data_IF_500778213346
#
_entry.id   IF_500778213346
#
_cell.length_a   1.000
_cell.length_b   1.000
_cell.length_c   1.000
_cell.angle_alpha   90.00
_cell.angle_beta   90.00
_cell.angle_gamma   90.00
#
_symmetry.space_group_name_H-M   'P 1'
#
loop_
_entity.id
_entity.type
_entity.pdbx_description
1 polymer ?
#
# COMPACT_ATOMS: atom_id res chain seq x y z
N UNK A 1 -0.87 26.08 -7.52
CA UNK A 1 -1.66 25.50 -7.76
C UNK A 1 -2.91 25.36 -7.13
N UNK A 2 -4.38 24.99 -7.91
CA UNK A 2 -5.10 25.42 -6.80
C UNK A 2 -5.53 24.17 -6.11
N UNK A 3 -6.00 24.63 -5.01
CA UNK A 3 -6.77 23.21 -3.94
C UNK A 3 -7.13 22.02 -4.58
N UNK A 4 -7.84 22.11 -5.43
CA UNK A 4 -8.27 20.60 -6.60
C UNK A 4 -7.50 20.28 -7.35
N UNK A 5 -6.16 20.91 -7.58
CA UNK A 5 -5.21 20.42 -8.86
C UNK A 5 -4.53 19.28 -8.39
N UNK A 6 -4.35 18.49 -7.32
CA UNK A 6 -3.51 17.50 -7.28
C UNK A 6 -4.96 16.30 -7.00
N UNK A 7 -6.10 16.77 -6.64
CA UNK A 7 -6.85 15.25 -6.57
C UNK A 7 -6.99 15.23 -8.29
N UNK A 8 -7.25 16.21 -9.06
CA UNK A 8 -8.14 16.23 -10.59
C UNK A 8 -6.72 15.23 -11.56
N UNK A 9 -5.53 15.62 -11.01
CA UNK A 9 -4.61 15.02 -11.79
C UNK A 9 -4.60 13.27 -11.55
N UNK A 10 -3.99 13.23 -10.59
CA UNK A 10 -4.25 11.70 -9.86
C UNK A 10 -5.74 11.37 -10.23
N UNK A 11 -6.73 11.50 -10.02
CA UNK A 11 -7.97 11.08 -10.87
C UNK A 11 -7.44 10.48 -12.14
N UNK A 12 -6.84 11.70 -13.09
CA UNK A 12 -6.91 11.63 -14.21
C UNK A 12 -6.01 10.32 -14.73
N UNK A 13 -4.75 10.30 -14.16
CA UNK A 13 -3.30 9.09 -14.24
C UNK A 13 -4.55 8.22 -13.67
N UNK A 14 -5.09 7.89 -12.70
CA UNK A 14 -5.82 6.28 -12.37
C UNK A 14 -6.72 6.37 -13.49
N UNK A 15 -7.90 6.90 -13.86
CA UNK A 15 -8.52 6.79 -14.84
C UNK A 15 -7.55 5.90 -15.93
N UNK A 16 -6.92 6.66 -16.47
CA UNK A 16 -5.61 6.08 -17.73
C UNK A 16 -5.01 5.00 -17.00
N UNK A 17 -4.96 4.99 -16.17
CA UNK A 17 -4.28 2.95 -15.93
C UNK A 17 -5.32 1.94 -15.37
N UNK A 18 -6.45 2.26 -15.43
CA UNK A 18 -7.17 1.76 -15.21
C UNK A 18 -8.12 1.07 -16.79
N UNK A 19 -7.94 2.24 -17.41
CA UNK A 19 -8.53 1.96 -19.09
C UNK A 19 -7.60 0.95 -19.47
N UNK A 20 -5.91 1.35 -19.63
CA UNK A 20 -5.24 0.35 -20.17
C UNK A 20 -5.14 -1.06 -19.43
N UNK A 21 -5.32 -1.29 -17.92
CA UNK A 21 -5.51 -2.65 -17.72
C UNK A 21 -6.88 -3.16 -18.28
N UNK A 22 -7.80 -2.62 -18.19
CA UNK A 22 -8.87 -3.27 -18.98
C UNK A 22 -8.85 -3.82 -20.68
N UNK A 23 -7.95 -2.66 -21.49
CA UNK A 23 -7.80 -3.33 -22.72
C UNK A 23 -6.82 -4.24 -21.96
N UNK A 24 -5.67 -4.47 -21.61
CA UNK A 24 -5.30 -5.69 -21.55
C UNK A 24 -5.94 -6.72 -21.20
N UNK A 25 -6.79 -6.68 -19.98
CA UNK A 25 -7.44 -7.49 -19.32
C UNK A 25 -8.80 -8.24 -20.50
N UNK A 26 -9.06 -7.57 -21.68
CA UNK A 26 -9.58 -8.18 -23.01
C UNK A 26 -8.91 -8.64 -23.88
N UNK A 27 -7.18 -8.38 -24.11
CA UNK A 27 -6.52 -9.10 -24.80
C UNK A 27 -5.62 -10.45 -24.48
N UNK A 28 -5.95 -10.57 -23.00
CA UNK A 28 -4.92 -12.02 -22.41
C UNK A 28 -6.55 -13.17 -22.82
N UNK A 29 -6.55 -14.19 -22.68
CA UNK A 29 -7.12 -15.03 -22.89
C UNK A 29 -7.11 -15.55 -21.17
N UNK A 30 -7.80 -15.29 -20.29
CA UNK A 30 -7.87 -16.06 -18.64
C UNK A 30 -7.89 -17.32 -18.89
N UNK A 31 -6.97 -17.71 -18.02
CA UNK A 31 -6.71 -19.03 -17.04
C UNK A 31 -7.98 -19.26 -16.54
N UNK A 32 -8.88 -20.45 -16.19
CA UNK A 32 -10.01 -20.09 -15.61
C UNK A 32 -10.27 -19.84 -13.86
N UNK A 33 -11.17 -18.61 -13.88
CA UNK A 33 -11.16 -17.92 -12.85
C UNK A 33 -10.65 -18.76 -11.55
N UNK A 34 -9.93 -18.99 -10.92
CA UNK A 34 -9.32 -19.58 -9.52
C UNK A 34 -10.44 -19.15 -8.45
N UNK A 35 -11.05 -19.79 -7.29
CA UNK A 35 -11.57 -19.15 -6.52
C UNK A 35 -11.83 -18.01 -6.26
N UNK A 36 -12.48 -16.94 -6.11
CA UNK A 36 -11.86 -16.06 -5.05
C UNK A 36 -11.60 -15.94 -3.97
N UNK A 37 -10.59 -15.24 -3.84
CA UNK A 37 -9.79 -14.96 -2.90
C UNK A 37 -10.57 -13.99 -1.63
N UNK A 38 -11.43 -14.79 -1.31
CA UNK A 38 -12.42 -13.76 -0.12
C UNK A 38 -11.96 -13.61 1.09
N UNK A 39 -10.34 -14.11 1.46
CA UNK A 39 -9.33 -13.66 2.30
C UNK A 39 -8.41 -12.84 2.00
N UNK A 40 -8.12 -12.99 0.68
CA UNK A 40 -7.42 -11.64 0.01
C UNK A 40 -7.69 -10.60 0.15
N UNK A 41 -9.09 -10.62 -0.28
CA UNK A 41 -10.21 -9.39 -0.44
C UNK A 41 -10.22 -8.67 0.98
N UNK A 42 -10.43 -9.67 1.76
CA UNK A 42 -11.03 -8.82 3.18
C UNK A 42 -9.48 -8.51 4.08
N UNK A 43 -8.55 -8.70 3.36
CA UNK A 43 -7.05 -8.46 4.28
C UNK A 43 -6.37 -7.11 3.75
N UNK A 44 -6.61 -7.21 2.30
CA UNK A 44 -5.63 -6.15 1.09
C UNK A 44 -7.00 -4.90 1.33
N UNK A 45 -8.47 -4.69 1.49
CA UNK A 45 -9.09 -3.70 1.62
C UNK A 45 -9.16 -2.90 2.56
N UNK A 46 -8.78 -3.16 3.59
CA UNK A 46 -8.94 -2.83 5.22
C UNK A 46 -7.92 -2.10 5.58
N UNK A 47 -6.64 -2.97 4.61
CA UNK A 47 -4.80 -2.61 4.60
C UNK A 47 -4.51 -0.96 4.48
N UNK A 48 -4.96 -0.47 3.44
CA UNK A 48 -4.99 1.14 3.01
C UNK A 48 -5.83 1.71 3.79
N UNK A 49 -6.73 1.28 4.66
CA UNK A 49 -7.69 2.15 5.69
C UNK A 49 -7.41 1.99 6.64
N UNK A 50 -6.19 1.34 7.52
CA UNK A 50 -5.99 0.75 8.61
C UNK A 50 -4.07 1.55 8.65
N UNK A 51 -3.98 1.98 7.50
CA UNK A 51 -2.66 3.01 7.07
C UNK A 51 -2.71 4.28 7.23
N UNK A 52 -3.97 4.65 6.79
CA UNK A 52 -4.51 6.20 6.89
C UNK A 52 -4.72 6.53 8.00
N UNK A 53 -5.24 5.52 9.03
CA UNK A 53 -5.60 5.78 10.41
C UNK A 53 -4.56 5.70 11.37
N UNK A 54 -3.46 5.01 11.54
CA UNK A 54 -2.28 5.12 12.03
C UNK A 54 -1.22 5.79 11.91
N UNK A 55 -1.14 5.97 10.24
CA UNK A 55 0.30 7.00 9.69
C UNK A 55 0.04 8.01 10.93
N UNK A 56 -0.72 9.08 11.11
CA UNK A 56 -1.07 9.87 11.87
C UNK A 56 -0.07 10.00 13.67
N UNK A 57 -0.56 8.90 14.06
CA UNK A 57 -0.34 8.24 14.88
C UNK A 57 0.82 7.46 15.52
N UNK A 58 1.02 6.62 14.82
CA UNK A 58 2.22 5.61 14.68
C UNK A 58 3.18 5.87 13.99
N UNK A 59 3.07 7.15 13.07
CA UNK A 59 3.86 7.63 12.20
C UNK A 59 4.17 6.55 10.67
N UNK A 60 5.17 6.93 10.50
CA UNK A 60 5.46 6.45 8.71
C UNK A 60 6.15 4.90 8.90
N UNK A 61 7.06 4.89 9.60
CA UNK A 61 7.91 3.27 9.61
C UNK A 61 6.38 1.98 10.46
N UNK A 62 6.20 2.14 11.49
CA UNK A 62 5.39 1.18 12.08
C UNK A 62 4.08 1.39 11.26
N UNK A 63 3.52 1.81 10.86
CA UNK A 63 2.45 2.16 9.68
C UNK A 63 2.31 1.52 8.63
N UNK A 64 3.46 1.92 8.08
CA UNK A 64 3.81 0.76 6.91
C UNK A 64 4.16 -0.45 7.61
N UNK A 65 5.04 -0.98 7.77
CA UNK A 65 5.04 -2.26 8.63
C UNK A 65 4.23 -3.29 8.96
N UNK A 66 3.50 -2.21 9.80
CA UNK A 66 2.04 -3.19 10.31
C UNK A 66 1.12 -3.06 8.97
N UNK A 67 1.18 -2.73 8.29
CA UNK A 67 0.23 -2.59 7.29
C UNK A 67 0.37 -3.57 5.74
N UNK A 68 1.99 -3.24 5.94
CA UNK A 68 2.53 -4.60 4.80
C UNK A 68 2.43 -5.83 5.45
N UNK A 69 2.55 -5.91 6.44
CA UNK A 69 2.56 -7.44 7.73
C UNK A 69 1.16 -7.86 7.05
N UNK A 70 0.19 -7.24 7.33
CA UNK A 70 -1.26 -7.61 7.39
C UNK A 70 -1.86 -8.08 5.64
N UNK A 71 -1.15 -7.01 5.03
CA UNK A 71 -1.40 -7.46 3.34
C UNK A 71 -0.76 -8.30 3.10
N UNK A 72 0.37 -8.62 3.34
CA UNK A 72 1.02 -10.10 3.24
C UNK A 72 0.85 -11.35 3.37
N UNK A 73 -0.22 -11.32 4.63
CA UNK A 73 -1.39 -12.39 5.22
C UNK A 73 -2.16 -12.79 4.24
N UNK A 74 -2.91 -12.02 3.13
CA UNK A 74 -3.50 -12.15 2.22
C UNK A 74 -3.30 -13.58 1.23
N UNK A 75 -1.92 -13.22 1.34
CA UNK A 75 -1.47 -14.67 0.20
C UNK A 75 -1.48 -15.85 0.88
N UNK A 76 -2.16 -17.08 0.24
CA UNK A 76 -2.39 -18.42 0.86
C UNK A 76 -0.95 -19.29 0.93
N UNK A 77 0.04 -18.56 0.14
CA UNK A 77 1.62 -19.08 0.03
C UNK A 77 2.23 -18.64 0.70
N UNK A 78 1.92 -17.28 1.85
CA UNK A 78 3.28 -16.59 2.33
C UNK A 78 3.57 -17.38 3.76
N UNK A 79 4.72 -17.52 4.21
CA UNK A 79 5.39 -18.23 5.23
C UNK A 79 5.65 -17.21 5.68
N UNK A 80 5.08 -16.97 7.09
CA UNK A 80 5.65 -16.29 8.14
C UNK A 80 6.73 -15.32 8.04
N UNK A 81 7.83 -16.18 7.97
CA UNK A 81 9.22 -15.66 7.85
C UNK A 81 9.33 -14.70 6.40
N UNK A 82 8.55 -14.94 5.75
CA UNK A 82 8.95 -14.43 4.17
C UNK A 82 7.98 -13.12 4.54
N UNK A 83 6.61 -13.42 5.33
CA UNK A 83 6.06 -12.17 5.39
C UNK A 83 6.61 -10.80 5.63
N UNK A 84 7.37 -10.80 7.35
CA UNK A 84 8.13 -10.09 7.70
C UNK A 84 9.57 -10.24 7.21
N UNK A 85 9.94 -10.45 6.36
CA UNK A 85 11.10 -10.15 5.69
C UNK A 85 10.85 -9.17 4.45
N UNK A 86 9.58 -9.86 3.74
CA UNK A 86 9.16 -8.57 2.80
C UNK A 86 8.52 -7.22 3.38
N UNK A 87 7.82 -7.00 4.92
CA UNK A 87 7.34 -6.19 5.25
C UNK A 87 8.79 -5.01 5.58
N UNK A 88 9.79 -5.98 6.27
CA UNK A 88 10.61 -5.09 6.77
C UNK A 88 11.51 -4.45 5.27
N UNK A 89 11.89 -5.30 4.36
CA UNK A 89 12.81 -4.57 3.18
C UNK A 89 11.41 -3.03 2.21
N UNK A 90 10.09 -3.76 2.48
CA UNK A 90 9.34 -2.84 1.85
C UNK A 90 9.02 -1.54 2.86
N UNK A 91 8.92 -1.21 3.88
CA UNK A 91 9.04 -0.35 5.07
C UNK A 91 10.77 0.09 4.65
N UNK A 92 11.28 -0.35 5.16
CA UNK A 92 12.74 -0.02 4.96
C UNK A 92 13.40 1.07 3.58
N UNK A 93 13.06 0.36 2.32
CA UNK A 93 12.56 0.92 0.78
C UNK A 93 12.46 2.20 1.00
N UNK A 94 10.60 2.13 1.65
CA UNK A 94 9.91 3.29 1.43
C UNK A 94 10.37 4.15 2.13
N UNK A 95 10.83 3.72 3.22
CA UNK A 95 12.10 5.40 4.96
C UNK A 95 12.99 5.97 3.87
N UNK A 96 13.39 5.06 3.27
CA UNK A 96 14.83 5.70 2.26
C UNK A 96 13.96 6.60 1.33
N UNK A 97 13.51 5.52 0.06
CA UNK A 97 12.66 7.18 -0.84
C UNK A 97 12.18 7.85 -0.46
N UNK A 98 10.89 7.95 0.26
CA UNK A 98 9.83 8.94 0.82
C UNK A 98 10.84 10.02 1.83
N UNK A 99 11.64 9.65 3.12
CA UNK A 99 12.21 10.31 3.79
C UNK A 99 13.80 11.25 3.69
N UNK A 100 14.19 9.97 2.87
CA UNK A 100 16.08 10.70 2.59
C UNK A 100 15.52 10.90 0.82
N UNK A 101 15.21 10.39 0.15
CA UNK A 101 15.14 10.87 -1.39
C UNK A 101 14.49 12.07 -1.66
N UNK A 102 13.09 11.87 -0.76
CA UNK A 102 11.97 12.96 -1.37
C UNK A 102 11.86 14.19 -0.08
N UNK A 103 12.29 14.23 0.87
CA UNK A 103 12.61 14.95 1.81
C UNK A 103 10.84 15.51 2.63
N UNK A 104 10.06 14.29 2.21
CA UNK A 104 8.35 14.55 2.53
C UNK A 104 8.62 14.68 4.04
N UNK A 105 7.73 15.89 4.71
CA UNK A 105 7.72 16.37 5.94
C UNK A 105 6.76 14.93 6.76
N UNK A 106 6.96 13.89 6.47
CA UNK A 106 6.65 13.24 7.16
C UNK A 106 6.73 12.91 8.55
N UNK A 107 6.33 12.83 9.09
CA UNK A 107 6.18 12.66 11.52
C UNK A 107 7.36 10.84 10.74
N UNK A 108 8.25 10.73 11.05
CA UNK A 108 9.12 9.14 11.39
C UNK A 108 8.70 8.36 12.18
N UNK A 109 8.27 9.38 13.02
CA UNK A 109 7.26 8.95 14.76
C UNK A 109 6.33 9.91 15.25
N UNK A 110 5.24 9.68 15.30
CA UNK A 110 3.58 10.57 15.29
C UNK A 110 4.30 10.26 17.22
N UNK A 111 2.90 11.14 17.45
CA UNK A 111 2.75 12.05 18.97
C UNK A 111 2.71 10.72 20.20
N UNK A 112 2.42 9.78 19.27
CA UNK A 112 2.06 8.26 20.27
C UNK A 112 3.75 8.08 21.62
N UNK A 113 4.77 8.83 20.75
CA UNK A 113 6.25 8.34 21.42
C UNK A 113 7.02 9.64 21.43
N UNK A 114 7.00 10.38 22.79
CA UNK A 114 7.34 11.64 22.78
C UNK A 114 8.60 11.56 23.27
N UNK A 115 9.84 11.21 22.11
CA UNK A 115 10.91 11.64 22.60
C UNK A 115 11.57 11.99 21.49
#
# INVERSE_FOLDING_TARGET
MGPGYFPLVLSGVLILLGLVILIQATRVSGEPMGPIAWRGLFFILPAPIFFGLTVRGLGFVPSLFLTCLIASFASMRMKPLAAIILAAAITVFSVIVFSYALALPYQRFGPWWPF
#
